data_IF_019167936808
#
_entry.id   IF_019167936808
#
_cell.length_a   1.000
_cell.length_b   1.000
_cell.length_c   1.000
_cell.angle_alpha   90.00
_cell.angle_beta   90.00
_cell.angle_gamma   90.00
#
_symmetry.space_group_name_H-M   'P 1'
#
loop_
_entity.id
_entity.type
_entity.pdbx_description
1 polymer ?
#
# COMPACT_ATOMS: atom_id res chain seq x y z
N UNK A 1 -27.70 14.16 -17.12
CA UNK A 1 -26.73 13.25 -16.94
C UNK A 1 -25.90 12.14 -16.83
N UNK A 2 -25.10 11.43 -17.31
CA UNK A 2 -24.77 9.77 -17.11
C UNK A 2 -24.42 9.99 -15.89
N UNK A 3 -25.01 9.04 -14.78
CA UNK A 3 -23.89 8.88 -13.25
C UNK A 3 -22.99 8.02 -14.07
N UNK A 4 -22.09 9.51 -13.61
CA UNK A 4 -20.51 8.31 -13.37
C UNK A 4 -20.84 7.20 -12.31
N UNK A 5 -20.76 6.42 -13.05
CA UNK A 5 -20.18 4.97 -12.47
C UNK A 5 -18.98 4.53 -11.28
N UNK A 6 -19.36 5.51 -10.67
CA UNK A 6 -18.16 5.60 -9.09
C UNK A 6 -17.36 4.30 -9.14
N UNK A 7 -15.89 4.19 -9.19
CA UNK A 7 -15.46 2.77 -9.12
C UNK A 7 -15.90 2.36 -7.64
N UNK A 8 -15.89 1.05 -7.28
CA UNK A 8 -16.01 0.29 -6.03
C UNK A 8 -14.83 0.40 -5.26
N UNK A 9 -14.46 0.31 -4.14
CA UNK A 9 -13.42 0.33 -3.36
C UNK A 9 -13.84 -0.47 -2.35
N UNK A 10 -13.38 -1.65 -2.66
CA UNK A 10 -13.42 -2.58 -0.99
C UNK A 10 -12.32 -2.28 0.34
N UNK A 11 -12.66 -1.77 1.44
CA UNK A 11 -12.04 -1.81 2.49
C UNK A 11 -12.03 -3.14 3.25
N UNK A 12 -10.74 -3.52 2.98
CA UNK A 12 -10.67 -4.73 4.11
C UNK A 12 -10.30 -4.52 5.36
N UNK A 13 -11.12 -4.72 6.61
CA UNK A 13 -10.40 -4.50 8.05
C UNK A 13 -10.94 -5.00 8.59
N UNK A 14 -10.14 -6.26 9.03
CA UNK A 14 -10.20 -7.20 9.33
C UNK A 14 -10.24 -7.46 10.97
N UNK A 15 -8.86 -6.74 11.18
CA UNK A 15 -9.31 -6.21 12.76
C UNK A 15 -9.70 -4.64 13.10
N UNK A 16 -9.48 -3.97 12.30
CA UNK A 16 -10.40 -2.67 12.52
C UNK A 16 -9.93 -1.64 13.70
N UNK A 17 -8.33 -1.60 14.06
CA UNK A 17 -8.40 -1.07 15.26
C UNK A 17 -8.60 0.53 15.59
N UNK A 18 -9.49 0.44 17.11
CA UNK A 18 -10.08 2.04 17.10
C UNK A 18 -9.75 3.07 16.59
N UNK A 19 -8.41 3.44 16.20
CA UNK A 19 -7.57 4.65 16.23
C UNK A 19 -8.11 4.83 14.50
N UNK A 20 -7.95 3.62 13.58
CA UNK A 20 -8.00 3.68 12.08
C UNK A 20 -8.81 4.97 11.89
N UNK A 21 -10.17 5.06 11.85
CA UNK A 21 -10.57 6.25 11.38
C UNK A 21 -10.64 7.80 11.48
N UNK A 22 -9.92 7.90 13.01
CA UNK A 22 -9.44 9.28 12.99
C UNK A 22 -7.76 9.69 12.53
N UNK A 23 -7.39 8.51 12.70
CA UNK A 23 -5.77 8.67 11.97
C UNK A 23 -6.14 8.70 10.09
N UNK A 24 -6.97 8.40 9.40
CA UNK A 24 -7.14 8.28 8.14
C UNK A 24 -8.42 8.57 7.60
N UNK A 25 -8.81 9.79 8.94
CA UNK A 25 -10.31 10.74 8.22
C UNK A 25 -10.01 11.20 6.81
N UNK A 26 -8.80 12.23 6.94
CA UNK A 26 -9.02 12.56 5.73
C UNK A 26 -8.52 11.92 4.65
N UNK A 27 -8.38 10.61 4.74
CA UNK A 27 -8.12 10.15 3.40
C UNK A 27 -9.00 9.01 3.17
N UNK A 28 -10.18 8.52 4.05
CA UNK A 28 -11.57 7.80 3.94
C UNK A 28 -12.46 8.98 3.26
N UNK A 29 -12.16 10.32 3.65
CA UNK A 29 -13.35 11.69 3.24
C UNK A 29 -12.98 11.62 1.58
N UNK A 30 -11.82 11.78 1.20
CA UNK A 30 -11.45 11.68 -0.61
C UNK A 30 -11.75 10.75 -1.01
N UNK A 31 -11.51 9.58 -0.49
CA UNK A 31 -11.79 8.25 -1.29
C UNK A 31 -13.41 7.94 -1.10
N UNK A 32 -14.26 8.85 -0.24
CA UNK A 32 -15.84 8.93 -0.66
C UNK A 32 -16.19 9.94 -1.36
N UNK A 33 -14.98 11.03 -1.80
CA UNK A 33 -15.78 11.65 -2.79
C UNK A 33 -15.92 11.04 -4.28
N UNK A 34 -15.05 10.11 -4.00
CA UNK A 34 -14.04 9.56 -5.63
C UNK A 34 -14.86 8.36 -6.01
N UNK A 35 -15.41 7.42 -5.09
CA UNK A 35 -15.95 6.23 -5.19
C UNK A 35 -17.11 5.72 -4.20
N UNK A 36 -17.07 4.79 -4.61
CA UNK A 36 -18.37 4.00 -3.57
C UNK A 36 -17.22 3.38 -2.13
N UNK A 37 -17.60 3.66 -1.23
CA UNK A 37 -16.59 2.60 -0.43
C UNK A 37 -17.53 1.35 0.53
N UNK A 38 -17.36 0.82 0.20
CA UNK A 38 -17.57 -0.53 0.81
C UNK A 38 -16.56 -1.01 1.92
N UNK A 39 -16.53 -0.88 3.11
CA UNK A 39 -15.92 -1.87 4.43
C UNK A 39 -16.39 -3.44 4.59
N UNK A 40 -15.61 -4.14 4.68
CA UNK A 40 -15.82 -5.20 5.24
C UNK A 40 -15.00 -5.76 6.68
N UNK A 41 -15.38 -6.10 8.08
CA UNK A 41 -14.80 -6.23 9.16
C UNK A 41 -15.04 -7.96 9.40
N UNK A 42 -14.91 -9.03 8.77
CA UNK A 42 -15.31 -10.12 8.85
C UNK A 42 -14.74 -11.47 7.91
N UNK A 43 -14.10 -12.34 8.83
CA UNK A 43 -13.64 -12.72 7.38
C UNK A 43 -14.66 -13.75 5.96
N UNK A 44 -15.84 -14.06 7.02
CA UNK A 44 -17.16 -15.04 6.59
C UNK A 44 -17.94 -13.57 5.56
N UNK A 45 -17.89 -12.05 5.66
CA UNK A 45 -18.51 -11.34 5.03
C UNK A 45 -17.37 -10.70 4.04
N UNK A 46 -16.30 -10.84 3.90
CA UNK A 46 -14.94 -10.82 2.80
C UNK A 46 -15.22 -11.90 2.03
N UNK A 47 -14.85 -12.93 2.13
CA UNK A 47 -15.60 -14.07 1.39
C UNK A 47 -16.59 -14.31 0.06
N UNK A 48 -17.63 -14.10 1.37
CA UNK A 48 -19.08 -13.81 0.05
C UNK A 48 -19.02 -12.65 -0.50
N UNK A 49 -18.01 -11.67 0.13
CA UNK A 49 -18.20 -10.26 -1.20
C UNK A 49 -17.14 -10.72 -2.13
N UNK A 50 -16.04 -11.02 -2.03
CA UNK A 50 -15.30 -11.03 -3.03
C UNK A 50 -15.69 -12.34 -4.31
N UNK A 51 -16.45 -13.30 -3.83
CA UNK A 51 -16.96 -14.39 -4.57
C UNK A 51 -18.47 -14.01 -5.18
N UNK A 52 -18.94 -12.72 -4.72
CA UNK A 52 -20.18 -12.21 -5.40
C UNK A 52 -19.64 -10.91 -6.49
N UNK A 53 -18.73 -9.81 -5.83
CA UNK A 53 -18.55 -8.71 -6.37
C UNK A 53 -17.17 -8.42 -6.94
N UNK A 54 -17.17 -7.80 -7.91
CA UNK A 54 -15.94 -7.17 -8.64
C UNK A 54 -15.14 -5.73 -8.31
N UNK A 55 -15.43 -5.79 -6.87
CA UNK A 55 -14.17 -4.06 -6.83
C UNK A 55 -13.11 -3.98 -7.78
N UNK A 56 -13.16 -2.41 -7.82
CA UNK A 56 -12.20 -1.85 -8.62
C UNK A 56 -11.17 -2.10 -8.25
N UNK A 57 -10.65 -1.61 -6.86
CA UNK A 57 -9.63 -2.11 -5.82
C UNK A 57 -10.06 -2.54 -4.37
N UNK A 58 -9.17 -3.06 -4.19
CA UNK A 58 -9.11 -3.89 -2.79
C UNK A 58 -7.66 -3.12 -1.71
N UNK A 59 -8.16 -2.38 -1.05
CA UNK A 59 -7.71 -1.62 0.38
C UNK A 59 -7.59 -2.31 1.47
N UNK A 60 -6.78 -3.33 1.69
CA UNK A 60 -6.21 -3.85 2.64
C UNK A 60 -5.95 -2.70 4.24
N UNK A 61 -6.21 -2.57 4.99
CA UNK A 61 -6.87 -1.23 5.93
C UNK A 61 -5.82 -1.91 7.54
N UNK A 62 -5.77 -3.23 7.90
CA UNK A 62 -4.63 -3.63 9.14
C UNK A 62 -4.31 -5.09 8.29
N UNK A 63 -3.55 -5.33 9.87
CA UNK A 63 -2.54 -6.63 9.78
C UNK A 63 -3.53 -7.66 9.50
N UNK A 64 -4.96 -7.83 9.75
CA UNK A 64 -5.61 -9.01 9.56
C UNK A 64 -5.35 -10.10 8.75
N UNK A 65 -4.80 -9.82 7.45
CA UNK A 65 -4.53 -10.75 6.66
C UNK A 65 -3.42 -11.59 6.93
N UNK A 66 -2.42 -10.90 7.83
CA UNK A 66 -1.35 -11.34 8.48
C UNK A 66 -1.36 -12.88 9.36
N UNK A 67 -2.88 -12.93 9.84
CA UNK A 67 -3.35 -13.71 10.84
C UNK A 67 -3.61 -15.17 10.26
N UNK A 68 -2.85 -16.23 10.94
CA UNK A 68 -4.00 -17.46 10.34
C UNK A 68 -5.07 -17.52 10.59
N UNK A 69 -5.41 -17.81 11.22
CA UNK A 69 -7.39 -17.28 10.95
C UNK A 69 -8.12 -16.89 9.74
N UNK A 70 -7.71 -15.80 9.32
CA UNK A 70 -8.00 -14.93 7.65
C UNK A 70 -7.41 -15.81 7.22
N UNK A 71 -6.62 -16.47 6.88
CA UNK A 71 -6.49 -17.48 5.98
C UNK A 71 -7.24 -17.38 4.65
N UNK A 72 -8.53 -18.22 5.19
CA UNK A 72 -9.56 -17.98 3.85
C UNK A 72 -9.91 -16.92 2.87
N UNK A 73 -9.52 -15.29 3.63
CA UNK A 73 -10.23 -14.39 2.74
C UNK A 73 -8.12 -13.99 2.54
N UNK A 74 -7.12 -14.26 2.73
CA UNK A 74 -5.84 -13.85 2.27
C UNK A 74 -5.70 -15.29 0.68
N UNK A 75 -6.42 -16.57 1.16
CA UNK A 75 -6.58 -17.36 -0.19
C UNK A 75 -7.63 -17.36 -1.30
N UNK A 76 -8.67 -16.35 -0.90
CA UNK A 76 -8.81 -15.36 -2.13
C UNK A 76 -7.73 -14.30 -2.72
N UNK A 77 -6.76 -13.84 -2.12
CA UNK A 77 -5.78 -12.65 -2.41
C UNK A 77 -4.29 -13.53 -2.58
N UNK A 78 -3.39 -14.01 -1.58
CA UNK A 78 -2.36 -15.12 -1.00
C UNK A 78 -2.06 -15.23 -0.30
N UNK A 79 -1.27 -16.13 0.48
CA UNK A 79 -0.62 -16.33 2.08
C UNK A 79 0.79 -16.47 2.18
N UNK A 80 1.46 -16.79 2.95
CA UNK A 80 1.16 -16.69 4.27
C UNK A 80 1.63 -15.98 5.56
N UNK A 81 2.90 -16.39 6.46
CA UNK A 81 2.79 -15.60 8.18
C UNK A 81 3.95 -15.71 9.00
N UNK A 82 4.38 -14.49 9.32
CA UNK A 82 5.08 -14.57 10.98
C UNK A 82 6.84 -13.70 10.70
N UNK A 83 7.19 -12.48 11.00
CA UNK A 83 8.08 -11.79 10.45
C UNK A 83 8.92 -12.19 9.24
N UNK A 84 9.08 -13.32 9.34
CA UNK A 84 8.95 -13.73 7.49
C UNK A 84 7.54 -13.14 7.07
N UNK A 85 6.41 -13.13 7.72
CA UNK A 85 5.29 -12.48 7.43
C UNK A 85 5.29 -11.79 6.46
N UNK A 86 6.06 -10.86 6.09
CA UNK A 86 6.13 -9.71 5.23
C UNK A 86 6.84 -10.09 3.95
N UNK A 87 7.82 -10.65 4.30
CA UNK A 87 8.92 -11.19 3.22
C UNK A 87 7.78 -12.68 2.28
N UNK A 88 6.86 -13.41 3.48
CA UNK A 88 6.07 -15.17 2.62
C UNK A 88 4.61 -14.53 2.12
N UNK A 89 4.16 -12.90 2.80
CA UNK A 89 3.14 -12.23 2.02
C UNK A 89 3.13 -11.87 0.83
N UNK A 90 4.50 -11.04 0.28
CA UNK A 90 4.35 -11.02 -0.54
C UNK A 90 5.60 -12.02 -1.60
N UNK A 91 6.27 -13.17 -0.41
CA UNK A 91 6.44 -14.46 -1.27
C UNK A 91 5.24 -15.01 -1.71
N UNK A 92 3.94 -14.79 -1.48
CA UNK A 92 2.72 -15.80 -1.79
C UNK A 92 2.21 -15.04 -3.32
N UNK A 93 2.30 -13.87 -3.68
CA UNK A 93 2.24 -13.35 -4.94
C UNK A 93 3.68 -13.80 -5.58
N UNK A 94 4.31 -14.73 -5.79
CA UNK A 94 5.46 -14.80 -6.27
C UNK A 94 6.48 -13.60 -6.23
N UNK A 95 6.39 -12.65 -5.65
CA UNK A 95 7.33 -11.20 -5.31
C UNK A 95 8.63 -11.66 -4.66
N UNK A 96 9.81 -11.58 -5.15
CA UNK A 96 11.34 -11.26 -4.53
C UNK A 96 11.51 -10.61 -2.87
N UNK A 97 10.08 -9.37 -2.98
CA UNK A 97 10.20 -8.24 -1.78
C UNK A 97 10.24 -8.79 -0.55
N UNK A 98 11.29 -8.37 0.41
CA UNK A 98 11.50 -8.54 1.71
C UNK A 98 11.82 -7.40 2.61
N UNK A 99 11.55 -7.54 3.69
CA UNK A 99 11.40 -6.10 4.61
C UNK A 99 12.29 -5.53 4.89
N UNK A 100 12.81 -4.43 4.77
CA UNK A 100 13.66 -3.89 4.45
C UNK A 100 14.23 -3.03 6.07
N UNK A 101 14.49 -1.80 5.86
CA UNK A 101 14.96 -0.77 6.99
C UNK A 101 13.98 0.30 7.25
N UNK A 102 13.73 0.52 8.71
CA UNK A 102 13.03 1.42 9.46
C UNK A 102 13.17 2.09 9.82
N UNK A 103 13.00 3.62 9.56
CA UNK A 103 13.60 4.81 9.59
C UNK A 103 12.50 6.18 9.09
N UNK A 104 12.75 7.05 9.45
CA UNK A 104 12.41 8.25 8.28
C UNK A 104 13.04 8.68 7.41
N UNK A 105 12.88 9.56 6.07
CA UNK A 105 13.96 9.89 5.61
C UNK A 105 13.01 10.66 4.31
N UNK A 106 13.77 11.47 3.25
CA UNK A 106 13.03 11.74 2.04
C UNK A 106 12.95 10.93 1.01
N UNK A 107 11.90 11.17 0.00
CA UNK A 107 12.02 10.07 -0.87
C UNK A 107 11.49 10.87 -2.07
N UNK A 108 11.67 10.46 -3.23
CA UNK A 108 11.57 10.57 -4.52
C UNK A 108 10.45 9.69 -5.43
N UNK A 109 10.19 10.21 -6.82
CA UNK A 109 9.15 9.47 -7.33
C UNK A 109 10.34 9.06 -8.30
N UNK A 110 10.00 7.58 -8.81
CA UNK A 110 11.16 6.61 -9.53
C UNK A 110 10.64 6.76 -10.93
N UNK A 111 10.96 7.65 -11.86
CA UNK A 111 10.38 7.69 -13.09
C UNK A 111 10.75 6.44 -14.56
N UNK A 112 10.79 5.49 -13.86
CA UNK A 112 11.33 3.71 -14.35
C UNK A 112 10.84 2.81 -13.93
N UNK A 113 9.59 3.16 -12.96
CA UNK A 113 8.67 2.43 -12.35
C UNK A 113 7.14 2.00 -13.70
N UNK A 114 6.55 1.02 -13.50
CA UNK A 114 5.24 0.06 -14.07
C UNK A 114 4.36 1.04 -12.87
N UNK A 115 3.62 1.67 -13.70
CA UNK A 115 2.23 1.85 -12.90
C UNK A 115 0.55 1.41 -13.28
N UNK A 116 -0.30 1.27 -12.07
CA UNK A 116 -1.29 0.70 -12.38
C UNK A 116 -1.90 1.59 -13.85
N UNK A 117 -3.19 0.91 -14.03
CA UNK A 117 -4.10 1.91 -15.02
C UNK A 117 -4.89 2.77 -14.15
N UNK A 118 -4.63 3.82 -15.05
CA UNK A 118 -5.17 5.29 -14.27
C UNK A 118 -4.19 6.04 -13.70
N UNK A 119 -3.37 5.49 -13.12
CA UNK A 119 -2.36 5.78 -12.69
C UNK A 119 -1.52 7.06 -13.75
N UNK A 120 -1.35 8.56 -13.42
CA UNK A 120 0.19 9.06 -14.76
C UNK A 120 1.14 9.45 -13.38
N UNK A 121 2.99 9.63 -13.57
CA UNK A 121 4.26 9.87 -13.23
C UNK A 121 3.31 11.63 -12.53
N UNK A 122 2.36 11.91 -13.26
CA UNK A 122 2.01 13.88 -12.90
C UNK A 122 0.99 13.68 -11.93
N UNK A 123 0.35 12.72 -11.51
CA UNK A 123 -0.85 12.44 -10.34
C UNK A 123 -0.02 12.38 -9.21
N UNK A 124 1.25 11.85 -8.63
CA UNK A 124 2.06 11.29 -7.83
C UNK A 124 2.55 13.03 -7.22
N UNK A 125 3.20 12.89 -5.91
CA UNK A 125 3.39 13.87 -5.11
C UNK A 125 4.80 14.27 -5.33
N UNK A 126 5.49 15.59 -5.26
CA UNK A 126 6.83 16.00 -5.19
C UNK A 126 7.46 15.06 -4.19
N UNK A 127 8.81 15.12 -4.11
CA UNK A 127 9.63 14.49 -2.97
C UNK A 127 9.27 14.91 -1.85
N UNK A 128 9.30 13.97 -1.11
CA UNK A 128 8.97 14.32 0.50
C UNK A 128 9.01 13.16 1.63
N UNK A 129 8.73 13.74 2.95
CA UNK A 129 9.86 13.16 3.97
C UNK A 129 8.36 12.08 4.35
N UNK A 130 8.61 10.76 4.99
CA UNK A 130 8.10 9.75 5.01
C UNK A 130 8.75 8.79 6.05
N UNK A 131 7.78 8.15 7.03
CA UNK A 131 8.78 7.33 8.31
C UNK A 131 7.92 5.79 7.99
N UNK A 132 9.75 5.14 7.00
CA UNK A 132 9.12 3.92 6.30
C UNK A 132 9.75 2.45 6.94
N UNK A 133 8.56 1.24 6.99
CA UNK A 133 9.08 0.21 6.47
C UNK A 133 9.76 -0.24 4.65
N UNK A 134 10.84 0.07 4.84
CA UNK A 134 11.23 -0.49 3.35
C UNK A 134 11.57 -1.63 2.38
N UNK A 135 11.28 -1.61 1.30
CA UNK A 135 10.85 -2.56 0.93
C UNK A 135 12.37 -3.17 0.15
N UNK A 136 12.82 -4.05 0.53
CA UNK A 136 14.22 -4.69 -0.38
C UNK A 136 14.00 -5.45 -1.21
N UNK A 137 15.06 -6.08 -2.26
CA UNK A 137 14.90 -7.00 -3.66
C UNK A 137 13.74 -6.74 -4.52
N UNK A 138 12.95 -5.65 -3.89
CA UNK A 138 12.28 -5.17 -5.24
C UNK A 138 12.68 -4.88 -6.66
N UNK A 139 12.22 -5.06 -7.87
CA UNK A 139 12.89 -4.98 -9.01
C UNK A 139 12.77 -3.36 -9.42
N UNK A 140 14.08 -3.31 -10.35
CA UNK A 140 13.86 -1.45 -10.67
C UNK A 140 12.57 -1.03 -11.07
N UNK A 141 11.58 -1.49 -12.17
CA UNK A 141 10.50 -1.23 -12.44
C UNK A 141 9.73 -1.18 -11.46
N UNK A 142 9.71 -2.00 -9.97
CA UNK A 142 8.66 -1.99 -9.08
C UNK A 142 8.89 -0.96 -7.77
N UNK A 143 9.86 -0.16 -8.52
CA UNK A 143 10.16 0.79 -7.04
C UNK A 143 9.34 1.84 -7.45
N UNK A 144 8.35 2.68 -6.80
CA UNK A 144 7.82 3.89 -7.20
C UNK A 144 7.95 4.87 -6.29
N UNK A 145 8.55 5.05 -5.45
CA UNK A 145 9.45 5.98 -4.54
C UNK A 145 10.57 5.25 -3.93
N UNK A 146 11.90 6.00 -3.69
CA UNK A 146 12.94 5.73 -3.86
C UNK A 146 13.65 6.75 -2.57
N UNK A 147 14.86 6.18 -1.99
CA UNK A 147 15.69 7.24 -0.89
C UNK A 147 15.92 8.54 -1.97
N UNK A 148 16.14 9.49 -1.43
CA UNK A 148 16.69 10.78 -2.53
C UNK A 148 17.83 10.87 -2.72
N UNK A 149 19.05 11.18 -3.84
CA UNK A 149 20.79 11.24 -3.60
C UNK A 149 20.59 11.88 -2.12
N UNK A 150 21.75 11.17 -1.83
CA UNK A 150 22.51 11.24 -0.49
C UNK A 150 21.39 11.32 0.51
N UNK A 151 20.38 11.07 0.78
CA UNK A 151 19.48 11.03 2.10
C UNK A 151 20.01 10.18 3.08
N UNK A 152 19.69 10.41 4.24
CA UNK A 152 20.19 10.05 6.06
C UNK A 152 18.68 9.92 6.48
N UNK A 153 19.18 9.33 7.64
CA UNK A 153 18.31 8.66 8.29
C UNK A 153 17.51 10.46 9.03
N UNK A 154 15.93 10.49 9.40
CA UNK A 154 15.59 11.30 10.41
C UNK A 154 15.51 11.29 11.71
N UNK A 155 15.77 11.38 12.92
CA UNK A 155 15.75 10.83 14.03
C UNK A 155 15.66 11.79 15.36
N UNK A 156 15.12 11.92 16.41
CA UNK A 156 15.13 12.77 17.37
C UNK A 156 16.23 11.69 18.59
N UNK A 157 16.61 10.82 18.52
CA UNK A 157 16.98 10.02 19.51
C UNK A 157 18.62 9.33 18.70
N UNK A 158 18.44 8.86 17.87
CA UNK A 158 19.54 8.25 16.90
C UNK A 158 20.28 9.42 16.06
N UNK A 159 21.29 9.51 15.72
CA UNK A 159 22.58 10.45 14.60
C UNK A 159 21.96 10.14 12.71
N UNK A 160 21.89 10.69 12.62
CA UNK A 160 21.80 10.39 10.71
C UNK A 160 22.63 9.60 10.46
N UNK A 161 22.18 8.82 9.81
CA UNK A 161 23.24 7.94 9.00
C UNK A 161 22.74 7.54 7.49
N UNK A 162 23.38 7.43 6.70
CA UNK A 162 23.46 7.44 4.82
C UNK A 162 22.30 6.28 4.69
N UNK A 163 21.51 6.59 3.65
CA UNK A 163 20.12 5.35 3.58
C UNK A 163 20.14 4.51 2.23
N UNK A 164 19.90 3.62 2.25
CA UNK A 164 20.24 2.34 1.63
C UNK A 164 19.01 2.88 -0.07
N UNK A 165 19.80 3.40 -0.76
CA UNK A 165 18.95 3.85 -2.06
C UNK A 165 18.59 2.62 -3.08
N UNK A 166 19.26 0.92 -2.23
CA UNK A 166 18.60 0.24 -3.15
C UNK A 166 17.18 -0.31 -3.10
N UNK A 167 17.03 0.12 -1.54
CA UNK A 167 15.34 -0.10 -0.69
C UNK A 167 14.65 0.66 -1.42
N UNK A 168 13.44 1.00 -1.34
CA UNK A 168 12.08 1.72 -2.17
C UNK A 168 10.84 1.25 -0.80
N UNK A 169 10.35 2.72 -0.72
CA UNK A 169 9.34 2.99 0.32
C UNK A 169 8.21 2.44 0.26
N UNK A 170 7.70 2.68 -1.54
CA UNK A 170 6.49 2.46 -2.27
C UNK A 170 6.86 1.15 -3.42
N UNK A 171 6.43 0.40 -3.69
CA UNK A 171 6.44 -0.56 -4.89
C UNK A 171 4.92 -1.32 -5.39
N UNK A 172 5.25 -1.29 -6.24
CA UNK A 172 3.95 -1.64 -7.23
C UNK A 172 4.64 -2.99 -8.37
N UNK A 173 4.00 -3.84 -8.15
CA UNK A 173 3.32 -5.33 -9.36
C UNK A 173 2.67 -5.52 -10.58
N UNK A 174 2.40 -6.17 -11.29
CA UNK A 174 1.78 -6.53 -12.14
C UNK A 174 1.58 -7.62 -11.50
N UNK A 175 0.22 -8.36 -11.54
CA UNK A 175 -0.40 -9.91 -10.77
C UNK A 175 -1.16 -9.87 -11.33
N UNK A 176 -1.04 -11.11 -12.90
CA UNK A 176 -1.68 -11.64 -13.96
C UNK A 176 -2.77 -10.20 -14.55
N UNK A 177 -3.87 -10.09 -13.96
CA UNK A 177 -4.40 -9.26 -14.76
C UNK A 177 -5.01 -7.65 -13.52
N UNK A 178 -4.11 -8.21 -12.68
CA UNK A 178 -4.61 -6.60 -11.38
C UNK A 178 -3.14 -6.21 -11.19
N UNK A 179 -3.19 -5.39 -10.57
CA UNK A 179 -2.12 -4.84 -9.78
C UNK A 179 -1.79 -4.69 -8.33
N UNK A 180 -0.51 -4.80 -7.52
CA UNK A 180 -0.44 -4.99 -6.28
C UNK A 180 0.67 -3.51 -5.60
N UNK A 181 0.02 -3.19 -5.28
CA UNK A 181 1.24 -1.90 -4.80
C UNK A 181 1.01 -2.08 -3.01
N UNK A 182 2.41 -1.39 -2.48
CA UNK A 182 2.56 -1.16 -0.85
C UNK A 182 3.28 -0.21 -0.76
N UNK A 183 2.92 0.23 0.18
CA UNK A 183 3.01 1.76 0.89
C UNK A 183 3.37 1.45 2.24
N UNK A 184 5.06 1.88 2.47
CA UNK A 184 5.97 1.27 4.12
C UNK A 184 5.58 2.52 4.90
N UNK A 185 4.79 3.72 4.67
CA UNK A 185 5.04 4.93 5.49
C UNK A 185 3.56 4.21 6.51
N UNK A 186 4.06 4.54 7.93
CA UNK A 186 3.57 4.03 9.10
C UNK A 186 2.93 5.81 9.75
N UNK A 187 2.91 6.58 9.33
CA UNK A 187 2.30 7.86 9.84
C UNK A 187 1.44 8.85 9.11
N UNK A 188 0.87 8.27 7.88
CA UNK A 188 -0.13 8.26 7.10
C UNK A 188 0.21 9.61 6.75
N UNK A 189 1.35 9.64 6.23
CA UNK A 189 1.61 11.61 5.65
C UNK A 189 0.70 12.18 4.71
N UNK A 190 0.19 13.37 4.78
CA UNK A 190 -0.64 14.35 3.53
C UNK A 190 -0.59 13.58 2.08
N UNK A 191 0.66 13.66 1.53
CA UNK A 191 1.23 13.04 0.29
C UNK A 191 1.02 11.53 -0.10
N UNK A 192 1.51 10.70 0.98
CA UNK A 192 1.42 9.27 1.20
C UNK A 192 -0.30 8.87 0.40
N UNK A 193 -1.18 9.75 1.16
CA UNK A 193 -2.75 10.00 0.67
C UNK A 193 -2.67 9.80 -0.47
N UNK A 194 -2.15 11.33 -1.33
CA UNK A 194 -1.90 11.48 -2.42
C UNK A 194 -1.38 10.10 -3.38
N UNK A 195 -0.09 9.69 -3.05
CA UNK A 195 0.26 8.50 -3.32
C UNK A 195 -0.38 7.27 -3.90
N UNK A 196 -1.40 6.89 -2.90
CA UNK A 196 -2.36 5.65 -2.26
C UNK A 196 -3.92 6.21 -3.30
N UNK A 197 -4.02 7.05 -3.66
CA UNK A 197 -5.15 7.88 -4.52
C UNK A 197 -4.81 7.29 -6.41
N UNK A 198 -3.21 8.06 -6.22
CA UNK A 198 -2.83 7.82 -7.53
C UNK A 198 -2.72 6.69 -7.84
N UNK A 199 -2.17 5.57 -7.19
CA UNK A 199 -2.49 4.27 -7.34
C UNK A 199 -3.92 3.68 -7.84
N UNK A 200 -4.80 4.33 -6.93
CA UNK A 200 -6.64 3.71 -7.55
C UNK A 200 -6.56 4.15 -8.60
N UNK A 201 -5.84 5.23 -9.56
CA UNK A 201 -6.66 5.81 -10.89
C UNK A 201 -7.57 7.12 -10.55
N UNK A 202 -7.76 7.64 -9.53
CA UNK A 202 -8.18 9.08 -9.05
C UNK A 202 -8.02 10.04 -9.05
#
# INVERSE_FOLDING_TARGET
MASVNRPEILLLSLVCQPWFDESYSALIDKLHESAKLKRVKAVDAAIRYLDGNNPAVVLVTDEGLTDPENKAVLEKLVSFTTMDAFDDFFGAFDLPWKRGDYHRTDFEFHPSCVLPAGATPSSFPAPYSMKVLHVRNAQPREKIFIPVPDAQSQSHVFAPAFVDRTQAAVVGATLGNGYLAYIGDVNAEAESNRVLISLCGL
#
